data_IF_729922490449
#
_entry.id   IF_729922490449
#
_cell.length_a   1.000
_cell.length_b   1.000
_cell.length_c   1.000
_cell.angle_alpha   90.00
_cell.angle_beta   90.00
_cell.angle_gamma   90.00
#
_symmetry.space_group_name_H-M   'P 1'
#
loop_
_entity.id
_entity.type
_entity.pdbx_description
1 polymer ?
#
# COMPACT_ATOMS: atom_id res chain seq x y z
N UNK A 1 33.05 -26.12 43.87
CA UNK A 1 31.34 -25.89 44.92
C UNK A 1 29.90 -26.10 44.17
N UNK A 2 29.38 -27.00 43.89
CA UNK A 2 27.84 -27.12 44.40
C UNK A 2 27.78 -26.76 45.68
N UNK A 3 26.43 -26.27 46.10
CA UNK A 3 25.02 -26.64 45.38
C UNK A 3 23.65 -26.03 45.46
N UNK A 4 22.80 -26.23 44.53
CA UNK A 4 21.71 -27.10 44.27
C UNK A 4 20.65 -25.96 44.91
N UNK A 5 19.41 -25.80 44.56
CA UNK A 5 17.81 -25.94 44.99
C UNK A 5 17.25 -25.05 43.74
N UNK A 6 16.70 -25.35 42.81
CA UNK A 6 15.16 -25.87 42.21
C UNK A 6 14.01 -25.49 43.27
N UNK A 7 13.15 -24.46 42.07
CA UNK A 7 11.70 -24.67 42.03
C UNK A 7 11.41 -24.62 41.33
N UNK A 8 10.90 -25.47 39.96
CA UNK A 8 10.38 -26.02 39.22
C UNK A 8 8.91 -26.65 38.89
N UNK A 9 7.73 -26.34 39.65
CA UNK A 9 6.34 -26.74 39.66
C UNK A 9 5.47 -25.50 39.45
N UNK A 10 4.76 -26.22 38.78
CA UNK A 10 3.58 -25.92 38.57
C UNK A 10 2.70 -25.83 37.31
N UNK A 11 2.44 -27.06 36.57
CA UNK A 11 1.58 -28.20 35.48
C UNK A 11 1.90 -29.11 35.16
N UNK A 12 1.23 -30.28 36.41
CA UNK A 12 1.28 -31.21 36.64
C UNK A 12 0.07 -31.74 37.10
N UNK A 13 -1.13 -31.78 37.21
CA UNK A 13 -1.90 -32.23 37.99
C UNK A 13 -3.60 -32.20 37.34
N UNK A 14 -3.63 -33.00 36.26
CA UNK A 14 -4.88 -32.71 35.24
C UNK A 14 -4.71 -34.26 34.42
N UNK A 15 -4.76 -35.35 35.44
CA UNK A 15 -4.94 -36.59 35.25
C UNK A 15 -5.86 -37.37 36.56
N UNK A 16 -6.85 -38.23 36.17
CA UNK A 16 -7.39 -38.98 37.10
C UNK A 16 -8.31 -38.51 38.69
N UNK A 17 -9.35 -37.83 38.41
CA UNK A 17 -10.36 -37.92 39.57
C UNK A 17 -11.63 -37.47 38.53
N UNK A 18 -12.39 -38.09 37.67
CA UNK A 18 -13.03 -38.82 37.23
C UNK A 18 -14.71 -39.66 37.25
N UNK A 19 -14.38 -40.13 37.99
CA UNK A 19 -15.56 -41.23 38.34
C UNK A 19 -16.08 -41.25 39.77
N UNK A 20 -17.38 -40.60 39.75
CA UNK A 20 -18.75 -41.05 40.32
C UNK A 20 -19.29 -40.33 40.88
N UNK A 21 -20.33 -40.03 39.92
CA UNK A 21 -21.71 -39.19 40.64
C UNK A 21 -22.75 -39.47 39.65
N UNK A 22 -23.98 -39.86 40.06
CA UNK A 22 -24.85 -40.37 39.43
C UNK A 22 -25.77 -39.17 38.51
N UNK A 23 -26.23 -39.64 37.45
CA UNK A 23 -27.47 -38.71 37.12
C UNK A 23 -27.42 -37.64 37.35
N UNK A 24 -26.86 -36.34 36.67
CA UNK A 24 -27.59 -35.16 36.28
C UNK A 24 -27.26 -34.98 34.87
N UNK A 25 -28.97 -34.33 34.32
CA UNK A 25 -28.72 -34.21 33.21
C UNK A 25 -28.07 -33.68 32.15
N UNK A 26 -27.99 -34.30 31.46
CA UNK A 26 -27.39 -33.85 29.61
C UNK A 26 -28.13 -32.41 29.00
N UNK A 27 -27.23 -31.22 29.28
CA UNK A 27 -27.98 -30.41 29.01
C UNK A 27 -26.98 -28.69 29.43
N UNK A 28 -26.28 -28.58 28.17
CA UNK A 28 -25.79 -27.41 27.99
C UNK A 28 -24.39 -27.30 28.16
N UNK A 29 -23.67 -28.10 27.22
CA UNK A 29 -22.18 -27.36 27.41
C UNK A 29 -22.35 -26.19 26.10
N UNK A 30 -22.07 -25.07 27.30
CA UNK A 30 -21.86 -23.72 26.98
C UNK A 30 -20.43 -23.32 26.14
N UNK A 31 -20.18 -23.94 24.69
CA UNK A 31 -19.25 -23.43 24.40
C UNK A 31 -19.53 -22.53 23.46
N UNK A 32 -18.89 -20.88 24.60
CA UNK A 32 -18.75 -20.11 24.66
C UNK A 32 -17.88 -19.80 23.33
N UNK A 33 -17.94 -19.70 22.13
CA UNK A 33 -17.01 -19.39 20.89
C UNK A 33 -17.20 -18.27 21.45
N UNK A 34 -15.27 -17.85 21.45
CA UNK A 34 -14.75 -16.35 21.43
C UNK A 34 -14.58 -16.29 20.01
N UNK A 35 -15.61 -15.70 19.26
CA UNK A 35 -15.43 -15.20 17.85
C UNK A 35 -15.09 -13.86 18.36
N UNK A 36 -13.87 -13.74 18.02
CA UNK A 36 -12.76 -12.20 18.20
C UNK A 36 -13.64 -11.68 17.07
N UNK A 37 -14.22 -10.51 17.27
CA UNK A 37 -14.62 -9.47 16.14
C UNK A 37 -13.31 -9.45 15.42
N UNK A 38 -12.99 -9.64 13.78
CA UNK A 38 -12.11 -9.41 13.49
C UNK A 38 -11.52 -7.61 13.52
N UNK A 39 -10.57 -7.19 14.29
CA UNK A 39 -10.29 -5.65 14.51
C UNK A 39 -10.57 -5.09 13.00
N UNK A 40 -11.09 -4.05 12.78
CA UNK A 40 -11.48 -3.20 12.05
C UNK A 40 -10.31 -2.00 12.37
N UNK A 41 -9.22 -2.06 11.01
CA UNK A 41 -8.77 -0.54 11.81
C UNK A 41 -9.22 0.61 10.41
N UNK A 42 -10.28 0.09 9.67
CA UNK A 42 -10.62 1.43 8.92
C UNK A 42 -9.38 2.48 8.43
N UNK A 43 -8.64 2.44 7.87
CA UNK A 43 -7.77 3.23 8.03
C UNK A 43 -7.71 3.84 6.36
N UNK A 44 -7.90 5.30 6.28
CA UNK A 44 -8.00 5.89 4.58
C UNK A 44 -6.25 6.54 4.43
N UNK A 45 -5.61 5.80 3.79
CA UNK A 45 -4.40 6.19 3.37
C UNK A 45 -4.58 7.01 2.06
N UNK A 46 -3.87 8.14 1.82
CA UNK A 46 -3.10 9.24 1.03
C UNK A 46 -2.37 9.66 0.63
N UNK A 47 -2.01 10.26 -0.56
CA UNK A 47 -0.86 10.65 -0.46
C UNK A 47 -0.30 11.81 -1.47
N UNK A 48 0.96 12.34 -1.04
CA UNK A 48 0.42 13.68 -1.00
C UNK A 48 2.05 14.20 -2.00
N UNK A 49 2.49 14.04 -3.28
CA UNK A 49 4.07 14.36 -3.89
C UNK A 49 3.78 15.90 -3.77
N UNK A 50 5.10 16.02 -3.29
CA UNK A 50 5.66 17.01 -2.58
C UNK A 50 6.78 17.58 -3.86
N UNK A 51 7.45 16.77 -4.09
CA UNK A 51 8.77 17.16 -5.27
C UNK A 51 9.65 16.32 -6.57
N UNK A 52 10.26 16.03 -6.85
CA UNK A 52 11.26 15.02 -7.28
C UNK A 52 12.51 15.88 -7.76
N UNK A 53 13.63 15.75 -7.28
CA UNK A 53 14.44 15.97 -7.56
C UNK A 53 15.65 16.11 -8.26
N UNK A 54 16.30 16.86 -8.85
CA UNK A 54 16.70 16.84 -10.75
C UNK A 54 17.77 15.70 -10.65
N UNK A 55 18.56 16.11 -10.33
CA UNK A 55 20.11 14.82 -10.54
C UNK A 55 20.12 13.23 -9.64
N UNK A 56 19.48 13.27 -8.59
CA UNK A 56 19.37 12.10 -8.44
C UNK A 56 17.97 11.03 -8.10
N UNK A 57 17.27 11.75 -9.02
CA UNK A 57 15.90 11.65 -9.71
C UNK A 57 14.57 10.54 -8.38
N UNK A 58 15.28 11.26 -7.15
CA UNK A 58 14.68 11.09 -6.06
C UNK A 58 12.81 12.02 -5.82
N UNK A 59 11.98 10.87 -5.83
CA UNK A 59 10.36 10.81 -5.35
C UNK A 59 10.16 11.44 -4.09
N UNK A 60 10.17 12.60 -3.53
CA UNK A 60 9.23 12.85 -2.18
C UNK A 60 7.88 12.64 -1.87
N UNK A 61 7.41 11.92 -1.44
CA UNK A 61 6.01 11.40 -1.00
C UNK A 61 5.62 11.19 -0.07
N UNK A 62 4.41 12.16 0.93
CA UNK A 62 4.01 11.79 1.57
C UNK A 62 3.03 11.01 1.89
N UNK A 63 2.60 10.14 2.91
CA UNK A 63 1.63 8.96 2.85
C UNK A 63 0.81 9.53 4.18
N UNK A 64 -0.07 9.76 4.06
CA UNK A 64 -0.95 9.74 5.38
C UNK A 64 -2.00 8.67 5.63
N UNK A 65 -1.74 8.23 6.56
CA UNK A 65 -3.33 6.95 7.14
C UNK A 65 -3.96 7.46 8.26
N UNK A 66 -5.28 7.95 7.89
CA UNK A 66 -6.11 8.49 8.38
C UNK A 66 -6.66 7.54 9.23
N UNK A 67 -7.79 7.95 10.00
CA UNK A 67 -9.01 7.13 10.40
C UNK A 67 -8.26 7.05 12.05
N UNK A 68 -8.21 5.66 12.43
CA UNK A 68 -7.82 4.79 13.58
C UNK A 68 -5.98 4.87 13.56
N UNK A 69 -5.48 4.59 12.12
CA UNK A 69 -3.96 4.42 12.12
C UNK A 69 -3.48 6.14 12.76
N UNK A 70 -3.59 7.09 12.18
CA UNK A 70 -3.21 8.23 12.69
C UNK A 70 -1.76 8.78 12.43
N UNK A 71 -1.16 7.91 11.31
CA UNK A 71 0.53 7.97 11.17
C UNK A 71 0.61 8.30 9.71
N UNK A 72 1.79 9.54 9.55
CA UNK A 72 2.84 10.08 8.52
C UNK A 72 3.71 9.57 8.51
N UNK A 73 3.89 9.03 6.71
CA UNK A 73 5.35 8.54 6.37
C UNK A 73 5.44 9.41 5.39
N UNK A 74 7.11 9.86 5.37
CA UNK A 74 7.80 10.23 4.32
C UNK A 74 8.46 9.08 3.48
N UNK A 75 7.97 8.72 2.11
CA UNK A 75 8.31 7.89 1.18
C UNK A 75 9.19 8.49 0.24
N UNK A 76 10.68 8.27 0.31
CA UNK A 76 11.91 8.70 -0.59
C UNK A 76 12.03 7.76 -1.51
N UNK A 77 12.17 7.79 -2.88
CA UNK A 77 12.25 6.74 -3.64
C UNK A 77 13.18 7.24 -4.70
N UNK A 78 14.57 7.02 -4.84
CA UNK A 78 15.73 7.23 -5.69
C UNK A 78 16.07 6.29 -6.33
N UNK A 79 15.94 6.91 -8.00
CA UNK A 79 16.03 5.56 -8.79
C UNK A 79 17.41 5.66 -9.29
N UNK A 80 18.35 4.98 -9.06
CA UNK A 80 19.94 4.62 -9.81
C UNK A 80 19.31 3.81 -10.42
N UNK A 81 20.28 3.72 -11.80
CA UNK A 81 20.48 2.72 -12.59
C UNK A 81 19.30 1.76 -13.18
N UNK A 82 18.31 1.94 -13.29
CA UNK A 82 16.78 1.26 -13.18
C UNK A 82 17.04 0.76 -11.81
N UNK A 83 17.13 1.05 -10.70
CA UNK A 83 16.85 0.20 -9.53
C UNK A 83 16.17 1.18 -8.50
N UNK A 84 14.92 0.87 -8.70
CA UNK A 84 14.27 2.10 -7.03
C UNK A 84 15.00 1.68 -5.65
N UNK A 85 15.58 2.69 -4.66
CA UNK A 85 16.13 2.59 -3.63
C UNK A 85 15.13 3.27 -2.88
N UNK A 86 14.16 2.39 -1.94
CA UNK A 86 13.49 3.12 -1.05
C UNK A 86 13.61 3.56 0.58
N UNK A 87 13.15 4.47 0.80
CA UNK A 87 13.26 5.06 2.36
C UNK A 87 11.79 5.12 2.93
N UNK A 88 11.89 4.91 3.76
CA UNK A 88 10.33 5.32 4.40
C UNK A 88 11.20 5.54 5.85
N UNK A 89 10.26 6.67 5.96
CA UNK A 89 10.95 7.78 7.42
C UNK A 89 9.14 8.09 7.90
N UNK A 90 8.62 7.70 9.39
CA UNK A 90 7.68 8.12 10.19
C UNK A 90 8.01 9.03 10.81
N UNK A 91 6.82 10.13 10.00
CA UNK A 91 6.83 11.34 11.19
C UNK A 91 6.43 11.45 12.59
N UNK A 92 7.24 12.45 13.65
CA UNK A 92 6.92 12.30 15.03
C UNK A 92 5.00 13.32 14.92
N UNK A 93 4.87 13.57 14.30
CA UNK A 93 3.38 14.60 14.34
C UNK A 93 2.68 14.27 12.92
N UNK A 94 1.58 13.56 12.60
CA UNK A 94 0.97 13.49 11.89
C UNK A 94 0.52 14.58 10.98
N UNK A 95 0.45 14.49 10.00
CA UNK A 95 0.08 15.64 8.67
C UNK A 95 1.22 17.28 8.89
N UNK A 96 1.91 16.67 9.73
CA UNK A 96 2.91 18.27 10.17
C UNK A 96 4.08 18.13 8.76
N UNK A 97 3.86 18.77 7.66
CA UNK A 97 4.41 18.75 6.29
C UNK A 97 4.85 19.44 6.03
N UNK A 98 4.89 20.92 6.80
CA UNK A 98 5.59 22.39 6.75
C UNK A 98 6.81 22.39 6.60
N UNK A 99 7.64 21.28 7.02
CA UNK A 99 9.04 21.37 7.11
C UNK A 99 9.45 21.00 5.69
N UNK A 100 9.24 20.11 4.41
CA UNK A 100 9.15 19.78 2.83
C UNK A 100 9.51 20.90 2.16
N UNK A 101 8.82 22.34 2.77
CA UNK A 101 8.81 23.37 1.95
C UNK A 101 10.36 23.42 1.91
N UNK A 102 10.78 24.29 2.79
CA UNK A 102 11.78 24.73 2.77
C UNK A 102 12.97 23.87 2.44
N UNK A 103 13.44 22.26 2.43
CA UNK A 103 13.90 21.34 1.89
C UNK A 103 13.69 21.70 0.41
N UNK A 104 12.75 21.53 -0.32
CA UNK A 104 12.21 21.77 -1.75
C UNK A 104 12.91 23.15 -2.37
N UNK A 105 12.61 23.72 -1.32
CA UNK A 105 13.34 25.51 -1.85
C UNK A 105 14.82 25.11 -1.99
N UNK A 106 15.79 24.33 -1.02
CA UNK A 106 17.48 24.32 -0.77
C UNK A 106 17.76 23.14 -2.21
N UNK A 107 16.88 22.26 -2.77
CA UNK A 107 17.10 21.51 -3.70
C UNK A 107 17.08 22.03 -5.39
N UNK A 108 17.63 21.06 -6.35
CA UNK A 108 16.97 21.47 -7.48
C UNK A 108 15.90 20.44 -7.77
N UNK A 109 15.11 20.83 -8.08
CA UNK A 109 13.83 20.32 -8.38
C UNK A 109 13.64 20.15 -9.90
N UNK A 110 12.75 19.26 -10.39
CA UNK A 110 11.89 18.76 -11.72
C UNK A 110 10.73 19.64 -11.51
N UNK A 111 10.34 20.35 -12.05
CA UNK A 111 8.76 20.68 -12.45
C UNK A 111 8.09 19.84 -13.50
N UNK A 112 7.13 19.30 -12.62
CA UNK A 112 6.37 18.26 -13.16
C UNK A 112 5.14 18.77 -14.43
N UNK A 113 4.54 18.57 -15.38
CA UNK A 113 3.30 18.31 -15.77
C UNK A 113 2.33 17.75 -14.93
N UNK A 114 1.21 18.35 -14.34
CA UNK A 114 0.17 17.59 -13.79
C UNK A 114 -1.13 17.51 -14.30
N UNK A 115 -1.61 16.42 -14.41
CA UNK A 115 -2.66 16.39 -14.65
C UNK A 115 -3.94 15.26 -13.83
N UNK A 116 -5.01 15.85 -14.06
CA UNK A 116 -6.18 15.00 -13.08
C UNK A 116 -7.20 14.50 -14.14
N UNK A 117 -7.32 13.61 -13.72
CA UNK A 117 -8.20 12.73 -15.35
C UNK A 117 -9.75 13.43 -14.92
N UNK A 118 -10.64 13.58 -16.38
CA UNK A 118 -11.67 14.15 -16.36
C UNK A 118 -13.35 13.32 -15.80
N UNK A 119 -13.82 13.96 -16.07
CA UNK A 119 -15.49 13.07 -15.52
C UNK A 119 -15.50 11.56 -15.92
N UNK A 120 -15.01 11.86 -17.72
CA UNK A 120 -15.06 9.98 -17.75
C UNK A 120 -13.83 8.89 -17.82
N UNK A 121 -13.02 9.78 -16.63
CA UNK A 121 -11.81 9.09 -16.09
C UNK A 121 -10.54 8.83 -17.14
N UNK A 122 -10.48 10.03 -18.10
CA UNK A 122 -9.10 10.12 -19.26
C UNK A 122 -8.64 11.19 -18.73
N UNK A 123 -7.46 11.15 -18.54
CA UNK A 123 -6.33 12.00 -19.48
C UNK A 123 -6.39 12.11 -20.92
N UNK A 124 -6.45 12.90 -21.07
CA UNK A 124 -6.49 13.60 -22.83
C UNK A 124 -5.87 15.18 -22.66
N UNK A 125 -4.35 15.22 -22.85
CA UNK A 125 -3.84 16.31 -23.14
C UNK A 125 -3.32 16.37 -24.09
N UNK A 126 -3.79 17.39 -25.10
CA UNK A 126 -3.33 18.01 -26.46
C UNK A 126 -1.80 18.70 -26.67
N UNK A 127 -1.58 19.43 -25.36
CA UNK A 127 -0.27 19.84 -25.30
C UNK A 127 0.91 18.96 -25.44
N UNK A 128 0.95 17.76 -24.19
CA UNK A 128 1.77 17.14 -24.50
C UNK A 128 1.93 15.69 -24.53
N UNK A 129 0.30 15.55 -25.48
CA UNK A 129 0.16 14.49 -26.60
C UNK A 129 0.07 13.07 -25.55
N UNK A 130 -0.09 13.28 -24.05
CA UNK A 130 -0.53 12.43 -22.62
C UNK A 130 -1.88 12.25 -22.24
N UNK A 131 -2.53 10.91 -23.35
CA UNK A 131 -3.55 10.37 -23.11
C UNK A 131 -3.21 8.81 -22.31
N UNK A 132 -3.95 8.93 -20.97
CA UNK A 132 -3.93 7.66 -20.63
C UNK A 132 -5.66 7.63 -19.41
N UNK A 133 -6.13 6.33 -19.26
CA UNK A 133 -7.46 6.18 -18.92
C UNK A 133 -6.54 4.99 -17.78
N UNK A 134 -7.64 4.36 -16.10
CA UNK A 134 -7.61 3.66 -15.69
C UNK A 134 -7.42 1.97 -16.54
N UNK A 135 -6.64 0.70 -15.75
CA UNK A 135 -6.37 -0.23 -16.41
C UNK A 135 -7.83 -0.80 -16.78
N UNK A 136 -7.98 -2.18 -17.59
CA UNK A 136 -9.36 -2.77 -17.88
C UNK A 136 -10.12 -3.61 -16.55
N UNK A 137 -10.98 -3.72 -16.21
CA UNK A 137 -11.60 -4.37 -15.21
C UNK A 137 -11.14 -5.25 -15.45
N UNK A 138 -10.42 -6.42 -14.70
CA UNK A 138 -9.65 -7.67 -14.51
C UNK A 138 -10.25 -8.23 -13.20
N UNK A 139 -11.18 -9.33 -13.65
CA UNK A 139 -12.27 -10.00 -13.03
C UNK A 139 -11.07 -11.43 -12.64
N UNK A 140 -10.22 -11.97 -13.43
CA UNK A 140 -9.41 -12.68 -12.67
C UNK A 140 -8.49 -12.55 -11.62
N UNK A 141 -7.73 -11.40 -11.94
CA UNK A 141 -7.27 -11.05 -10.49
C UNK A 141 -7.96 -10.68 -9.40
N UNK A 142 -9.19 -10.12 -9.70
CA UNK A 142 -10.10 -9.41 -8.35
C UNK A 142 -10.17 -10.98 -7.76
N UNK A 143 -10.79 -11.66 -8.42
CA UNK A 143 -11.34 -13.47 -8.12
C UNK A 143 -10.15 -14.00 -6.72
N UNK A 144 -8.56 -13.96 -7.71
CA UNK A 144 -7.09 -14.51 -7.20
C UNK A 144 -7.26 -14.16 -5.63
N UNK A 145 -7.43 -12.65 -5.64
CA UNK A 145 -7.43 -11.56 -4.34
C UNK A 145 -8.20 -12.00 -3.46
N UNK A 146 -9.64 -11.93 -3.94
CA UNK A 146 -10.61 -12.10 -3.24
C UNK A 146 -10.72 -13.59 -2.51
N UNK A 147 -10.35 -14.44 -3.25
CA UNK A 147 -10.33 -16.05 -2.38
C UNK A 147 -9.04 -16.10 -1.61
N UNK A 148 -7.65 -15.61 -1.99
CA UNK A 148 -6.68 -15.75 -1.37
C UNK A 148 -5.85 -15.06 -0.48
N UNK A 149 -6.11 -13.43 -0.45
CA UNK A 149 -5.15 -12.26 -0.22
C UNK A 149 -6.38 -11.41 0.56
N UNK A 150 -7.31 -11.44 0.51
CA UNK A 150 -8.37 -10.26 1.07
C UNK A 150 -8.01 -10.11 2.22
N UNK A 151 -7.63 -11.23 3.41
CA UNK A 151 -7.29 -10.84 4.63
C UNK A 151 -5.79 -10.48 4.88
N UNK A 152 -5.24 -9.87 3.76
CA UNK A 152 -3.67 -9.79 4.13
C UNK A 152 -3.12 -8.44 3.18
N UNK A 153 -4.01 -7.67 2.69
CA UNK A 153 -4.17 -6.75 1.89
C UNK A 153 -2.89 -6.43 0.87
N UNK A 154 -3.16 -5.42 0.06
CA UNK A 154 -2.34 -5.30 -1.01
C UNK A 154 -0.80 -6.08 -0.85
N UNK A 155 -0.28 -5.45 0.18
CA UNK A 155 1.23 -6.23 0.43
C UNK A 155 1.56 -7.46 0.06
N UNK A 156 1.10 -8.25 0.90
CA UNK A 156 0.75 -10.38 0.82
C UNK A 156 0.65 -10.01 -1.02
N UNK A 157 -0.02 -10.05 -1.40
CA UNK A 157 -0.74 -9.60 -2.42
C UNK A 157 0.64 -9.86 -3.57
N UNK A 158 1.27 -8.25 -3.72
CA UNK A 158 2.33 -7.58 -4.39
C UNK A 158 3.46 -8.22 -4.06
N UNK A 159 3.56 -9.23 -2.92
CA UNK A 159 4.87 -9.71 -2.68
C UNK A 159 4.61 -11.13 -3.16
N UNK A 160 3.65 -11.93 -3.36
CA UNK A 160 3.34 -13.04 -4.00
C UNK A 160 3.22 -13.14 -5.62
N UNK A 161 2.61 -11.93 -6.13
CA UNK A 161 2.29 -11.60 -7.34
C UNK A 161 3.17 -11.46 -8.63
N UNK A 162 4.14 -10.42 -7.70
CA UNK A 162 4.69 -9.43 -8.28
C UNK A 162 3.98 -8.69 -9.60
N UNK A 163 4.85 -8.69 -10.44
CA UNK A 163 4.41 -7.94 -11.57
C UNK A 163 3.63 -8.14 -12.31
N UNK A 164 2.92 -9.87 -12.06
CA UNK A 164 1.70 -10.34 -12.73
C UNK A 164 0.74 -10.10 -12.10
N UNK A 165 0.41 -9.24 -10.86
CA UNK A 165 -0.70 -8.73 -10.25
C UNK A 165 -0.76 -7.69 -10.52
N UNK A 166 0.04 -6.59 -11.28
CA UNK A 166 0.03 -5.72 -11.36
C UNK A 166 -0.45 -5.09 -13.13
N UNK A 167 -1.59 -4.45 -13.25
CA UNK A 167 -2.01 -4.01 -14.74
C UNK A 167 -1.90 -2.53 -14.53
N UNK A 168 -1.43 -2.45 -15.60
CA UNK A 168 -0.64 -1.02 -16.01
C UNK A 168 -1.83 -0.14 -16.36
N UNK A 169 -1.86 1.20 -16.09
CA UNK A 169 -2.49 2.13 -17.25
C UNK A 169 -2.67 2.08 -18.61
N UNK A 170 -3.99 2.21 -19.23
CA UNK A 170 -3.69 1.96 -20.60
C UNK A 170 -3.50 3.14 -20.97
N UNK A 171 -2.56 3.50 -22.43
CA UNK A 171 -1.60 4.67 -22.67
C UNK A 171 -2.19 4.01 -24.14
N UNK A 172 -2.23 5.58 -25.20
CA UNK A 172 -2.27 5.86 -26.20
C UNK A 172 -1.13 6.59 -26.69
N UNK A 173 -0.24 5.66 -27.86
CA UNK A 173 0.90 6.64 -28.64
C UNK A 173 2.24 6.85 -28.01
N UNK A 174 1.84 6.28 -26.68
CA UNK A 174 3.26 6.21 -25.67
C UNK A 174 3.38 5.01 -25.15
N UNK A 175 4.91 4.74 -24.62
CA UNK A 175 5.18 3.08 -24.69
C UNK A 175 6.31 3.53 -23.08
N UNK A 176 5.41 3.12 -22.15
CA UNK A 176 5.84 3.01 -20.55
C UNK A 176 6.47 2.14 -19.91
N UNK A 177 7.38 1.88 -19.87
CA UNK A 177 8.43 1.02 -18.38
C UNK A 177 7.87 1.00 -17.17
N UNK A 178 7.38 0.22 -16.43
CA UNK A 178 7.24 0.19 -14.91
C UNK A 178 8.51 0.07 -14.60
N UNK A 179 8.59 1.44 -13.53
CA UNK A 179 9.99 1.06 -12.62
C UNK A 179 9.92 0.79 -11.27
N UNK A 180 8.84 1.19 -11.03
CA UNK A 180 8.60 1.17 -9.22
C UNK A 180 7.04 1.20 -8.61
N UNK A 181 6.28 0.18 -8.27
CA UNK A 181 5.57 0.38 -7.56
C UNK A 181 5.44 0.61 -5.76
N UNK A 182 4.45 1.02 -5.56
CA UNK A 182 4.26 1.32 -3.85
C UNK A 182 3.28 -0.19 -3.18
N UNK A 183 4.66 -0.64 -2.10
CA UNK A 183 3.89 -2.67 -2.31
C UNK A 183 2.72 -2.40 -1.60
N UNK A 184 2.03 -1.17 -0.94
CA UNK A 184 0.53 -1.60 -0.13
C UNK A 184 -0.48 -0.69 -0.76
N UNK A 185 -0.37 -0.67 -2.05
CA UNK A 185 -1.26 0.07 -3.04
C UNK A 185 -2.15 -1.31 -3.88
N UNK A 186 -2.66 -1.52 -4.52
CA UNK A 186 -3.51 -2.80 -5.33
C UNK A 186 -3.87 -2.43 -6.45
N UNK A 187 -2.71 -2.80 -7.49
CA UNK A 187 -3.19 -2.15 -8.64
C UNK A 187 -3.91 -3.68 -10.02
N UNK A 188 -4.83 -3.73 -9.35
CA UNK A 188 -6.00 -3.94 -10.48
C UNK A 188 -7.38 -3.07 -10.30
N UNK A 189 -8.01 -3.47 -11.27
CA UNK A 189 -9.27 -2.20 -10.97
C UNK A 189 -9.53 -1.03 -10.74
N UNK A 190 -8.62 -0.49 -10.04
CA UNK A 190 -7.91 1.11 -9.39
C UNK A 190 -8.59 2.20 -10.74
N UNK A 191 -8.72 3.32 -9.67
CA UNK A 191 -9.21 4.39 -10.53
C UNK A 191 -7.69 5.26 -10.49
N UNK A 192 -7.49 6.14 -11.90
CA UNK A 192 -5.63 7.11 -11.57
C UNK A 192 -6.70 8.44 -10.68
N UNK A 193 -6.10 8.95 -9.80
CA UNK A 193 -6.01 9.58 -9.09
C UNK A 193 -5.40 11.33 -10.19
N UNK A 194 -3.92 11.19 -10.44
CA UNK A 194 -3.76 11.92 -10.71
C UNK A 194 -2.05 12.20 -11.42
N UNK A 195 -1.74 12.43 -12.68
CA UNK A 195 -0.62 11.67 -12.76
C UNK A 195 0.43 13.32 -13.08
N UNK A 196 1.77 13.03 -12.39
CA UNK A 196 2.89 13.92 -12.98
C UNK A 196 3.57 13.57 -13.78
N UNK A 197 4.36 14.65 -15.23
CA UNK A 197 4.83 13.80 -16.00
C UNK A 197 6.35 15.06 -15.87
N UNK A 198 7.46 13.89 -15.63
CA UNK A 198 8.63 14.95 -15.80
C UNK A 198 9.24 14.70 -17.09
N UNK A 199 9.24 15.67 -17.95
CA UNK A 199 10.04 15.62 -19.03
C UNK A 199 11.51 15.49 -19.67
N UNK A 200 12.16 16.18 -18.60
CA UNK A 200 13.22 16.05 -18.06
C UNK A 200 14.26 15.11 -17.85
N UNK A 201 13.18 14.20 -17.16
CA UNK A 201 13.77 13.04 -16.91
C UNK A 201 13.45 11.69 -17.86
N UNK A 202 12.43 11.87 -18.64
CA UNK A 202 11.40 10.89 -19.06
C UNK A 202 11.09 9.48 -17.95
N UNK A 203 10.28 10.48 -16.85
CA UNK A 203 9.57 9.94 -15.73
C UNK A 203 8.08 10.43 -15.75
N UNK A 204 7.00 9.34 -15.21
CA UNK A 204 6.14 9.85 -14.91
C UNK A 204 5.53 9.12 -13.49
N UNK A 205 5.15 9.86 -12.83
CA UNK A 205 4.07 9.29 -11.75
C UNK A 205 2.90 9.03 -11.95
N UNK A 206 2.09 7.83 -11.35
CA UNK A 206 0.58 7.91 -11.54
C UNK A 206 0.31 7.49 -9.77
N UNK A 207 -0.44 8.50 -9.47
CA UNK A 207 -1.33 8.37 -8.41
C UNK A 207 -3.16 7.27 -8.33
N UNK A 208 -3.11 6.20 -7.72
CA UNK A 208 -4.01 5.24 -7.87
C UNK A 208 -4.81 5.22 -6.95
N UNK A 209 -6.23 5.36 -7.14
CA UNK A 209 -7.25 5.39 -5.83
C UNK A 209 -7.48 4.27 -5.65
N UNK A 210 -7.86 3.06 -5.04
CA UNK A 210 -8.28 1.58 -5.34
C UNK A 210 -9.94 1.95 -4.43
N UNK A 211 -10.96 0.67 -5.15
CA UNK A 211 -12.29 0.92 -4.21
C UNK A 211 -12.29 -0.40 -3.34
N UNK A 212 -11.12 -1.40 -3.46
CA UNK A 212 -10.88 -2.45 -2.91
C UNK A 212 -10.45 -2.06 -1.81
N UNK A 213 -11.29 -2.94 -0.52
CA UNK A 213 -10.34 -2.58 1.14
C UNK A 213 -9.97 -3.73 1.34
N UNK A 214 -8.92 -3.75 1.89
CA UNK A 214 -8.07 -4.83 3.25
C UNK A 214 -9.08 -4.83 4.06
N UNK A 215 -9.13 -6.51 4.60
CA UNK A 215 -9.47 -6.93 5.63
C UNK A 215 -9.69 -5.62 7.20
N UNK A 216 -10.42 -5.44 7.77
CA UNK A 216 -10.48 -4.38 8.54
C UNK A 216 -10.76 -2.60 8.07
N UNK A 217 -11.21 -2.61 6.91
CA UNK A 217 -11.54 -2.03 5.88
C UNK A 217 -10.43 -0.52 5.45
N UNK A 218 -9.23 -0.99 5.76
CA UNK A 218 -8.28 0.09 5.09
C UNK A 218 -8.30 0.08 3.43
N UNK A 219 -8.23 1.42 2.93
CA UNK A 219 -7.59 2.00 1.88
C UNK A 219 -6.75 0.69 1.57
N UNK A 220 -6.23 0.76 0.08
CA UNK A 220 -5.03 0.25 -0.51
C UNK A 220 -4.58 0.92 -2.06
N UNK A 221 -4.87 2.14 -1.37
CA UNK A 221 -4.29 3.35 -2.37
C UNK A 221 -2.78 3.14 -2.76
N UNK A 222 -2.22 3.95 -3.86
CA UNK A 222 -1.05 3.58 -4.32
C UNK A 222 -0.46 4.69 -5.60
N UNK A 223 1.10 4.35 -5.90
CA UNK A 223 1.02 4.78 -6.84
C UNK A 223 2.11 3.65 -7.71
N UNK A 224 2.39 4.54 -9.05
CA UNK A 224 3.20 3.50 -9.65
C UNK A 224 4.22 4.79 -10.37
N UNK A 225 5.72 4.19 -10.99
CA UNK A 225 6.25 5.28 -11.25
C UNK A 225 6.82 4.52 -12.85
N UNK A 226 6.73 4.99 -13.75
CA UNK A 226 7.38 4.79 -15.24
C UNK A 226 8.44 5.28 -15.62
N UNK A 227 9.00 4.63 -16.82
CA UNK A 227 9.85 5.62 -17.41
C UNK A 227 9.37 5.23 -19.26
N UNK A 228 9.67 6.52 -20.13
CA UNK A 228 8.88 6.51 -21.02
C UNK A 228 10.14 5.60 -22.11
N UNK A 229 9.91 4.61 -23.12
CA UNK A 229 10.78 3.75 -23.75
C UNK A 229 11.58 4.95 -24.85
N UNK A 230 10.42 5.36 -25.35
CA UNK A 230 11.52 6.31 -26.34
C UNK A 230 10.55 7.87 -26.75
N UNK A 231 11.82 8.67 -26.01
CA UNK A 231 11.42 9.94 -26.18
C UNK A 231 12.80 10.33 -26.88
#
# INVERSE_FOLDING_TARGET
MLPLFTILIYHLGLVFQLFTLPKLKLGGLLLTLCLLPARTTNCEQRFTFFFKTQYDHTFWIGEDLYGECGQSNLIQIFLKEGKPLVKKMELVHFEKWEWVEPVKKAMRTEKPYVFIPNSNKIIDDAITGIKMKPPKSNNRLYNLFAENFAENCARQWNNSMKEDGIDTPQTWDIDLDLVYYYPDGLYFNYDIEKVCVFPESSLLLVMTKNKERCAGGDTMDGFLIFKFKNI
#
